data_IF_655224157033
#
_entry.id   IF_655224157033
#
_cell.length_a   1.000
_cell.length_b   1.000
_cell.length_c   1.000
_cell.angle_alpha   90.00
_cell.angle_beta   90.00
_cell.angle_gamma   90.00
#
_symmetry.space_group_name_H-M   'P 1'
#
loop_
_entity.id
_entity.type
_entity.pdbx_description
1 polymer ?
#
# COMPACT_ATOMS: atom_id res chain seq x y z
N UNK A 1 -12.33 17.76 31.92
CA UNK A 1 -12.02 17.98 30.07
C UNK A 1 -11.75 16.84 29.98
N UNK A 2 -13.04 15.71 29.27
CA UNK A 2 -13.20 14.24 29.28
C UNK A 2 -12.23 14.42 28.00
N UNK A 3 -11.35 13.54 28.00
CA UNK A 3 -10.40 13.10 26.78
C UNK A 3 -11.69 12.33 26.29
N UNK A 4 -11.74 12.56 24.31
CA UNK A 4 -12.59 11.90 23.82
C UNK A 4 -12.09 10.14 23.38
N UNK A 5 -12.63 9.63 23.89
CA UNK A 5 -12.26 8.09 23.61
C UNK A 5 -11.47 7.83 22.18
N UNK A 6 -10.46 7.44 21.70
CA UNK A 6 -9.71 7.15 20.42
C UNK A 6 -9.29 5.86 20.48
N UNK A 7 -9.71 5.36 18.97
CA UNK A 7 -9.50 4.03 18.71
C UNK A 7 -8.43 4.05 18.10
N UNK A 8 -7.75 2.70 17.33
CA UNK A 8 -7.24 2.04 16.16
C UNK A 8 -7.35 1.35 15.42
N UNK A 9 -7.49 2.10 14.26
CA UNK A 9 -8.32 1.13 13.48
C UNK A 9 -7.86 0.58 12.25
N UNK A 10 -7.66 -1.24 12.07
CA UNK A 10 -7.05 -1.16 10.78
C UNK A 10 -8.06 -0.99 9.69
N UNK A 11 -7.98 -0.69 8.46
CA UNK A 11 -9.29 -1.23 7.02
C UNK A 11 -8.12 -1.61 5.94
N UNK A 12 -8.69 -2.37 5.20
CA UNK A 12 -8.22 -3.21 3.89
C UNK A 12 -8.93 -3.22 2.88
N UNK A 13 -9.87 -2.42 2.86
CA UNK A 13 -11.00 -2.66 1.96
C UNK A 13 -11.82 -1.52 1.38
N UNK A 14 -12.77 -1.29 1.47
CA UNK A 14 -13.54 -0.04 0.98
C UNK A 14 -13.50 0.79 1.34
N UNK A 15 -13.22 0.77 2.27
CA UNK A 15 -12.65 2.12 3.53
C UNK A 15 -11.36 2.68 2.69
N UNK A 16 -10.50 1.96 1.89
CA UNK A 16 -9.03 2.34 1.95
C UNK A 16 -8.88 3.99 1.09
N UNK A 17 -7.94 4.78 1.58
CA UNK A 17 -7.74 6.05 0.44
C UNK A 17 -8.04 5.68 -1.16
N UNK A 18 -8.92 6.42 -1.55
CA UNK A 18 -9.41 6.43 -3.14
C UNK A 18 -10.35 5.80 -3.32
N UNK A 19 -10.86 4.40 -1.97
CA UNK A 19 -12.10 4.10 -2.83
C UNK A 19 -13.07 4.22 -1.95
N UNK A 20 -14.55 3.57 -2.64
CA UNK A 20 -15.50 4.30 -2.29
C UNK A 20 -16.27 4.75 -0.48
N UNK A 21 -15.93 3.82 0.27
CA UNK A 21 -16.26 4.44 1.55
C UNK A 21 -15.19 4.80 2.09
N UNK A 22 -13.96 5.41 1.52
CA UNK A 22 -13.00 6.19 2.39
C UNK A 22 -13.31 7.52 3.28
N UNK A 23 -14.69 8.14 2.55
CA UNK A 23 -15.30 9.26 3.06
C UNK A 23 -15.76 9.39 4.66
N UNK A 24 -15.89 7.65 5.15
CA UNK A 24 -16.02 7.36 6.00
C UNK A 24 -14.82 8.07 7.22
N UNK A 25 -13.73 7.69 6.77
CA UNK A 25 -12.46 7.84 7.60
C UNK A 25 -11.59 9.55 7.52
N UNK A 26 -12.45 10.72 6.96
CA UNK A 26 -11.94 11.68 6.53
C UNK A 26 -11.76 12.65 7.73
N UNK A 27 -12.45 12.39 8.82
CA UNK A 27 -12.46 12.75 10.31
C UNK A 27 -11.14 11.66 11.16
N UNK A 28 -10.45 10.93 10.56
CA UNK A 28 -9.72 10.27 11.55
C UNK A 28 -8.17 10.51 11.38
N UNK A 29 -6.94 10.21 12.36
CA UNK A 29 -5.62 10.90 11.77
C UNK A 29 -5.37 9.46 11.44
N UNK A 30 -4.56 9.64 10.20
CA UNK A 30 -3.69 8.65 9.51
C UNK A 30 -2.33 8.36 9.96
N UNK A 31 -2.32 7.12 10.57
CA UNK A 31 -0.91 6.76 11.53
C UNK A 31 -0.14 6.08 9.91
N UNK A 32 -0.55 5.66 9.22
CA UNK A 32 -0.05 4.85 8.43
C UNK A 32 0.01 3.91 7.76
N UNK A 33 0.39 3.34 6.51
CA UNK A 33 0.22 1.58 5.92
C UNK A 33 1.05 0.50 6.88
N UNK A 34 0.10 -0.36 7.00
CA UNK A 34 0.54 -1.58 7.72
C UNK A 34 -0.27 -2.85 6.88
N UNK A 35 0.66 -4.26 8.00
CA UNK A 35 0.04 -5.23 7.82
C UNK A 35 -0.62 -5.94 9.35
N UNK A 36 -1.40 -7.10 8.79
CA UNK A 36 -2.06 -7.92 9.66
C UNK A 36 -1.88 -8.95 8.54
N UNK A 37 -1.99 -10.30 9.76
CA UNK A 37 -2.36 -11.54 9.53
C UNK A 37 -4.05 -12.27 9.21
N UNK A 38 -4.22 -12.46 8.51
CA UNK A 38 -5.27 -13.06 7.58
C UNK A 38 -5.60 -14.24 6.41
N UNK A 39 -6.49 -14.26 5.58
CA UNK A 39 -7.16 -14.36 4.75
C UNK A 39 -8.31 -13.03 3.98
N UNK A 40 -7.75 -12.98 2.83
CA UNK A 40 -8.65 -12.14 2.73
C UNK A 40 -9.47 -12.61 1.26
N UNK A 41 -10.74 -12.63 0.93
CA UNK A 41 -11.08 -12.76 -0.55
C UNK A 41 -11.81 -12.00 -0.61
N UNK A 42 -12.10 -11.77 -2.35
CA UNK A 42 -13.29 -11.11 -2.61
C UNK A 42 -14.40 -11.67 -2.54
N UNK A 43 -15.62 -11.05 -1.76
CA UNK A 43 -17.20 -11.06 -1.99
C UNK A 43 -17.92 -10.68 -3.13
N UNK A 44 -17.53 -9.27 -4.00
CA UNK A 44 -17.84 -8.85 -5.23
C UNK A 44 -17.72 -7.67 -4.76
N UNK A 45 -18.81 -7.02 -4.37
CA UNK A 45 -18.17 -5.65 -3.90
C UNK A 45 -17.62 -4.92 -3.00
N UNK A 46 -17.08 -5.82 -1.88
CA UNK A 46 -16.09 -5.77 -0.78
C UNK A 46 -15.26 -6.83 -0.81
N UNK A 47 -14.31 -6.94 0.03
CA UNK A 47 -13.19 -7.92 0.59
C UNK A 47 -14.01 -8.28 1.85
N UNK A 48 -13.87 -9.69 2.28
CA UNK A 48 -13.76 -10.61 3.56
C UNK A 48 -12.23 -11.27 3.79
N UNK A 49 -12.21 -10.43 5.46
CA UNK A 49 -11.06 -10.79 5.65
C UNK A 49 -11.19 -12.28 7.23
N UNK A 50 -10.80 -13.21 7.48
CA UNK A 50 -10.99 -14.49 8.04
C UNK A 50 -9.53 -14.46 8.52
N UNK A 51 -9.16 -15.01 9.75
CA UNK A 51 -8.34 -15.75 10.26
C UNK A 51 -7.56 -16.43 9.23
N UNK A 52 -6.40 -16.39 9.33
CA UNK A 52 -5.05 -16.94 8.65
C UNK A 52 -3.82 -16.09 8.77
N UNK A 53 -2.57 -16.47 7.64
CA UNK A 53 -1.65 -16.24 7.75
C UNK A 53 -1.26 -15.66 6.93
N UNK A 54 -1.71 -15.19 5.90
CA UNK A 54 -1.08 -14.47 4.63
C UNK A 54 -1.25 -12.75 5.39
N UNK A 55 0.17 -12.33 5.17
CA UNK A 55 0.15 -10.89 5.56
C UNK A 55 -0.97 -9.89 4.24
N UNK A 56 -1.40 -9.21 5.06
CA UNK A 56 -3.10 -8.48 4.35
C UNK A 56 -2.23 -6.87 4.91
N UNK A 57 -2.31 -6.11 3.46
CA UNK A 57 -2.16 -4.95 3.41
C UNK A 57 -3.09 -3.83 3.87
N UNK A 58 -3.14 -2.77 4.54
CA UNK A 58 -4.19 -1.95 5.16
C UNK A 58 -3.14 -0.60 5.34
N UNK A 59 -4.23 0.05 5.88
CA UNK A 59 -4.16 1.42 6.78
C UNK A 59 -4.43 1.67 7.72
N UNK A 60 -3.84 1.79 9.06
CA UNK A 60 -3.98 2.41 10.50
C UNK A 60 -4.45 3.76 10.39
N UNK A 61 -5.59 4.29 11.07
CA UNK A 61 -6.43 5.73 11.24
C UNK A 61 -6.53 5.29 12.95
N UNK A 62 -6.56 6.74 13.29
CA UNK A 62 -7.07 6.94 14.76
C UNK A 62 -8.24 7.71 14.58
N UNK A 63 -9.43 7.01 15.14
CA UNK A 63 -10.38 7.22 15.28
C UNK A 63 -11.39 7.74 16.27
N UNK A 64 -12.27 8.87 16.75
CA UNK A 64 -13.28 8.81 17.59
C UNK A 64 -14.27 7.72 17.56
N UNK A 65 -15.24 7.82 19.05
CA UNK A 65 -16.05 6.87 19.06
C UNK A 65 -17.60 7.00 17.97
N UNK A 66 -17.85 8.66 17.43
CA UNK A 66 -18.36 8.49 16.57
C UNK A 66 -18.48 8.10 15.18
N UNK A 67 -17.30 8.34 15.00
CA UNK A 67 -16.58 7.15 13.52
C UNK A 67 -16.45 6.00 13.59
N UNK A 68 -16.23 5.61 14.88
CA UNK A 68 -16.05 4.12 15.14
C UNK A 68 -17.63 3.66 14.59
N UNK A 69 -18.71 3.97 15.33
CA UNK A 69 -20.28 3.98 15.24
C UNK A 69 -20.96 3.81 14.11
N UNK A 70 -20.48 4.85 12.92
CA UNK A 70 -20.48 4.65 11.67
C UNK A 70 -20.13 3.73 11.06
N UNK A 71 -18.59 3.67 11.34
CA UNK A 71 -18.10 1.91 10.78
C UNK A 71 -19.09 1.04 10.81
N UNK A 72 -19.64 0.78 12.07
CA UNK A 72 -20.16 -0.43 12.56
C UNK A 72 -21.27 -0.64 11.84
N UNK A 73 -22.28 0.94 11.44
CA UNK A 73 -23.30 0.60 10.55
C UNK A 73 -22.88 0.03 9.19
N UNK A 74 -21.52 0.94 8.68
CA UNK A 74 -21.20 0.41 7.50
C UNK A 74 -21.01 -1.21 7.39
N UNK A 75 -20.64 -1.54 8.17
CA UNK A 75 -19.79 -3.12 8.26
C UNK A 75 -21.06 -3.58 8.25
N UNK A 76 -22.22 -3.32 9.21
CA UNK A 76 -23.19 -4.03 9.56
C UNK A 76 -22.97 -4.62 10.91
N UNK A 77 -22.17 -4.45 11.41
CA UNK A 77 -21.87 -5.27 13.40
C UNK A 77 -23.21 -4.61 13.84
N UNK A 78 -23.39 -5.55 14.76
CA UNK A 78 -24.68 -5.87 15.63
C UNK A 78 -24.24 -5.79 16.82
N UNK A 79 -23.66 -5.36 17.31
CA UNK A 79 -23.10 -5.40 19.48
C UNK A 79 -23.71 -6.76 19.83
N UNK A 80 -25.08 -6.33 19.88
CA UNK A 80 -26.54 -7.14 21.01
C UNK A 80 -26.55 -8.60 20.32
N UNK A 81 -26.12 -8.81 18.90
CA UNK A 81 -26.67 -9.85 17.95
C UNK A 81 -25.06 -10.36 17.25
N UNK A 82 -24.38 -10.94 17.85
CA UNK A 82 -22.70 -11.08 17.07
C UNK A 82 -22.70 -11.90 15.64
N UNK A 83 -23.46 -13.44 16.31
CA UNK A 83 -24.00 -14.06 15.39
C UNK A 83 -24.23 -13.86 13.72
N UNK A 84 -25.79 -12.58 14.14
CA UNK A 84 -26.13 -12.19 13.11
C UNK A 84 -25.09 -11.35 11.93
N UNK A 85 -24.09 -10.62 12.69
CA UNK A 85 -23.44 -9.62 12.00
C UNK A 85 -22.52 -9.96 11.05
N UNK A 86 -22.71 -8.72 9.99
CA UNK A 86 -21.67 -9.40 8.46
C UNK A 86 -20.40 -9.49 8.99
N UNK A 87 -19.69 -8.61 9.73
CA UNK A 87 -18.69 -8.41 10.08
C UNK A 87 -18.45 -8.45 11.90
N UNK A 88 -17.75 -8.96 12.14
CA UNK A 88 -17.10 -9.34 13.93
C UNK A 88 -15.88 -8.27 13.86
N UNK A 89 -16.06 -6.94 14.91
CA UNK A 89 -15.12 -6.17 15.67
C UNK A 89 -14.01 -7.06 16.48
N UNK A 90 -12.77 -6.96 16.04
CA UNK A 90 -12.01 -7.89 16.93
C UNK A 90 -10.42 -7.18 16.95
N UNK A 91 -9.85 -7.03 18.29
CA UNK A 91 -8.60 -6.39 18.23
C UNK A 91 -7.03 -7.31 17.68
N UNK A 92 -6.39 -7.07 17.37
CA UNK A 92 -5.27 -7.48 16.95
C UNK A 92 -3.88 -6.78 16.42
N UNK A 93 -3.23 -7.50 16.35
CA UNK A 93 -1.65 -6.67 15.88
C UNK A 93 -1.58 -6.49 14.33
N UNK A 94 -1.48 -5.17 14.35
CA UNK A 94 -0.78 -4.94 12.93
C UNK A 94 0.63 -3.75 12.98
N UNK A 95 1.38 -4.76 12.34
CA UNK A 95 3.29 -4.53 11.84
C UNK A 95 3.14 -3.06 11.00
N UNK A 96 3.33 -1.79 11.40
CA UNK A 96 3.56 -0.47 10.52
C UNK A 96 4.62 -0.63 9.41
N UNK A 97 4.41 -0.78 8.12
CA UNK A 97 5.04 -0.50 7.24
C UNK A 97 6.72 0.52 7.49
N UNK A 98 6.29 1.62 7.98
CA UNK A 98 7.38 2.77 8.10
C UNK A 98 8.44 2.50 9.03
N UNK A 99 8.15 1.66 9.72
CA UNK A 99 9.75 1.36 10.95
C UNK A 99 9.07 -0.15 11.63
N UNK A 100 8.33 -0.99 11.31
CA UNK A 100 8.00 -2.32 11.91
C UNK A 100 7.36 -2.22 13.57
N UNK A 101 7.17 -1.15 13.74
CA UNK A 101 6.50 -1.12 14.99
C UNK A 101 5.02 -1.93 14.90
N UNK A 102 4.54 -2.58 15.99
CA UNK A 102 3.64 -3.15 16.27
C UNK A 102 2.57 -2.61 17.18
N UNK A 103 0.74 -2.25 16.38
CA UNK A 103 0.15 -1.43 17.16
C UNK A 103 -1.07 -2.13 17.65
N UNK A 104 -1.45 -2.43 18.46
CA UNK A 104 -2.78 -3.18 18.92
C UNK A 104 -3.67 -2.02 18.50
N UNK A 105 -4.61 -3.09 17.28
CA UNK A 105 -5.97 -2.40 16.24
C UNK A 105 -7.08 -2.76 16.21
N UNK A 106 -8.45 -2.22 16.33
CA UNK A 106 -9.56 -2.83 16.14
C UNK A 106 -9.77 -3.10 14.27
N UNK A 107 -10.15 -4.25 13.79
CA UNK A 107 -10.04 -4.75 12.62
C UNK A 107 -11.75 -5.38 12.23
N UNK A 108 -12.47 -5.21 11.34
CA UNK A 108 -13.61 -6.07 10.94
C UNK A 108 -13.53 -7.23 9.95
N UNK A 109 -13.42 -8.18 11.13
CA UNK A 109 -13.49 -10.05 10.43
C UNK A 109 -15.35 -10.51 9.82
N UNK A 110 -15.17 -10.94 8.60
CA UNK A 110 -16.32 -11.42 7.90
C UNK A 110 -16.81 -12.81 8.47
N UNK A 111 -17.91 -12.90 8.91
CA UNK A 111 -18.53 -13.63 9.88
C UNK A 111 -19.56 -14.66 9.45
N UNK A 112 -19.59 -14.79 7.63
CA UNK A 112 -19.99 -15.44 6.83
C UNK A 112 -19.12 -16.55 6.40
N UNK A 113 -20.26 -17.16 5.45
CA UNK A 113 -19.62 -18.62 4.51
C UNK A 113 -18.57 -17.51 3.59
N UNK A 114 -17.15 -17.73 2.98
CA UNK A 114 -16.78 -17.68 2.06
C UNK A 114 -17.00 -18.91 0.94
N UNK A 115 -17.62 -19.97 1.00
CA UNK A 115 -17.70 -21.06 -0.07
C UNK A 115 -17.84 -20.66 -1.25
N UNK A 116 -17.21 -20.70 -2.17
CA UNK A 116 -17.25 -20.20 -3.89
C UNK A 116 -16.68 -18.70 -3.65
N UNK A 117 -16.07 -18.54 -3.02
CA UNK A 117 -15.58 -17.02 -3.17
C UNK A 117 -13.61 -17.01 -3.40
N UNK A 118 -13.36 -15.92 -4.07
CA UNK A 118 -12.03 -15.58 -4.82
C UNK A 118 -11.34 -15.33 -3.88
N UNK A 119 -9.92 -16.54 -3.31
CA UNK A 119 -8.95 -16.01 -2.24
C UNK A 119 -8.25 -14.46 -3.04
N UNK A 120 -7.89 -13.55 -2.40
CA UNK A 120 -6.56 -12.68 -2.89
C UNK A 120 -5.67 -12.94 -2.73
N UNK A 121 -5.04 -13.62 -3.34
CA UNK A 121 -3.87 -14.06 -2.75
C UNK A 121 -2.61 -13.21 -2.65
N UNK A 122 -2.75 -11.65 -3.29
CA UNK A 122 -1.74 -10.98 -3.43
C UNK A 122 -1.80 -9.93 -1.45
N UNK A 123 -2.90 -10.18 -1.08
CA UNK A 123 -3.64 -9.69 0.02
C UNK A 123 -3.26 -8.33 0.27
N UNK A 124 -3.39 -7.57 -0.87
CA UNK A 124 -3.91 -6.05 -1.36
C UNK A 124 -4.81 -5.84 -2.22
N UNK A 125 -6.29 -5.20 -1.26
CA UNK A 125 -7.09 -5.33 -2.28
C UNK A 125 -7.16 -4.54 -3.38
N UNK A 126 -6.59 -3.15 -3.45
CA UNK A 126 -6.33 -2.14 -4.40
C UNK A 126 -5.25 -3.11 -5.61
N UNK A 127 -5.06 -3.28 -5.07
CA UNK A 127 -3.78 -4.11 -5.99
C UNK A 127 -4.91 -5.75 -6.50
N UNK A 128 -5.42 -6.21 -5.97
CA UNK A 128 -6.12 -7.09 -6.61
C UNK A 128 -7.02 -6.56 -7.87
N UNK A 129 -8.50 -5.60 -7.29
CA UNK A 129 -9.08 -4.47 -8.66
C UNK A 129 -8.18 -4.48 -9.37
N UNK A 130 -6.68 -3.26 -9.25
CA UNK A 130 -6.12 -3.32 -10.65
C UNK A 130 -5.76 -4.55 -11.70
N UNK A 131 -5.38 -5.46 -10.79
CA UNK A 131 -5.23 -7.04 -11.80
C UNK A 131 -6.57 -7.73 -12.54
N UNK A 132 -7.69 -7.42 -11.47
CA UNK A 132 -8.79 -8.18 -12.16
C UNK A 132 -9.06 -6.81 -13.78
N UNK A 133 -8.70 -5.39 -13.86
CA UNK A 133 -9.00 -4.96 -14.81
C UNK A 133 -8.27 -4.79 -16.26
N UNK A 134 -6.93 -5.27 -15.80
CA UNK A 134 -6.21 -5.27 -16.85
C UNK A 134 -4.85 -6.46 -16.99
N UNK A 135 -4.36 -6.79 -18.06
CA UNK A 135 -3.22 -7.75 -17.66
C UNK A 135 -2.43 -6.89 -17.71
N UNK A 136 -2.23 -5.51 -18.30
CA UNK A 136 -0.78 -4.22 -18.26
C UNK A 136 -1.54 -3.34 -17.25
N UNK A 137 -0.40 -3.00 -16.03
CA UNK A 137 -0.51 -2.25 -15.07
C UNK A 137 0.03 -1.32 -14.79
N UNK A 138 -0.33 -0.20 -14.34
CA UNK A 138 0.69 1.18 -14.09
C UNK A 138 1.32 0.81 -12.72
N UNK A 139 2.91 0.90 -12.89
CA UNK A 139 3.76 0.53 -11.58
C UNK A 139 4.67 1.84 -11.62
N UNK A 140 4.66 2.30 -10.66
CA UNK A 140 5.28 4.14 -9.96
C UNK A 140 6.67 3.81 -9.99
N UNK A 141 7.59 4.69 -10.26
CA UNK A 141 8.74 4.42 -9.92
C UNK A 141 9.43 5.42 -9.52
N UNK A 142 9.85 5.92 -8.50
CA UNK A 142 10.36 7.14 -7.62
C UNK A 142 11.55 6.76 -7.08
N UNK A 143 12.62 5.86 -7.83
CA UNK A 143 13.74 5.27 -7.27
C UNK A 143 14.60 5.48 -8.56
N UNK A 144 15.59 4.65 -8.55
CA UNK A 144 16.73 4.38 -9.80
C UNK A 144 15.97 3.81 -11.16
N UNK A 145 14.36 3.23 -10.83
CA UNK A 145 13.57 2.81 -12.02
C UNK A 145 12.98 4.24 -12.63
N UNK A 146 13.60 5.56 -11.77
CA UNK A 146 13.29 6.72 -13.05
C UNK A 146 13.84 7.22 -14.10
N UNK A 147 15.08 6.56 -14.14
CA UNK A 147 15.50 6.24 -15.33
C UNK A 147 15.42 5.40 -16.48
N UNK A 148 14.45 5.87 -17.68
CA UNK A 148 14.22 4.90 -18.22
C UNK A 148 15.26 3.53 -18.74
N UNK A 149 16.38 3.77 -19.23
CA UNK A 149 17.54 3.26 -19.37
C UNK A 149 17.30 1.82 -18.72
N UNK A 150 17.65 2.30 -17.56
CA UNK A 150 17.89 1.15 -16.19
C UNK A 150 16.32 0.16 -16.31
N UNK A 151 15.50 1.02 -16.47
CA UNK A 151 14.30 0.27 -16.38
C UNK A 151 14.39 -0.74 -17.55
N UNK A 152 14.59 -0.30 -18.58
CA UNK A 152 14.38 -1.03 -20.28
C UNK A 152 15.44 -2.08 -19.81
N UNK A 153 16.78 -1.90 -19.66
CA UNK A 153 17.70 -3.21 -19.33
C UNK A 153 17.17 -4.57 -18.19
N UNK A 154 16.24 -3.98 -17.51
CA UNK A 154 15.48 -5.07 -16.36
C UNK A 154 14.57 -5.78 -17.47
N UNK A 155 13.31 -4.81 -18.07
CA UNK A 155 11.94 -5.22 -18.29
C UNK A 155 11.85 -5.65 -19.54
N UNK A 156 12.85 -4.95 -20.70
CA UNK A 156 12.59 -4.68 -22.08
C UNK A 156 12.04 -2.94 -22.17
N UNK A 157 11.20 -3.01 -23.66
CA UNK A 157 11.14 -1.78 -24.19
C UNK A 157 9.97 -1.61 -23.29
N UNK A 158 9.62 -0.31 -23.22
CA UNK A 158 8.74 0.13 -22.24
C UNK A 158 8.10 1.81 -22.90
N UNK A 159 6.94 1.51 -23.20
CA UNK A 159 6.28 2.62 -24.42
C UNK A 159 5.65 4.02 -23.99
N UNK A 160 5.09 3.72 -22.90
CA UNK A 160 4.27 4.25 -22.13
C UNK A 160 4.58 4.46 -20.55
N UNK A 161 4.19 5.81 -20.25
CA UNK A 161 4.55 6.04 -18.84
C UNK A 161 3.72 7.88 -18.87
N UNK A 162 3.51 7.91 -17.61
CA UNK A 162 3.17 9.51 -17.15
C UNK A 162 3.86 9.31 -15.93
N UNK A 163 4.02 11.25 -15.79
CA UNK A 163 4.57 11.62 -14.70
C UNK A 163 3.95 12.13 -13.51
N UNK A 164 4.09 12.02 -12.67
CA UNK A 164 2.84 12.56 -11.35
C UNK A 164 3.65 12.68 -10.35
N UNK A 165 2.58 12.40 -9.15
CA UNK A 165 2.86 12.26 -7.72
C UNK A 165 1.96 11.29 -6.68
N UNK A 166 2.75 10.68 -5.59
CA UNK A 166 2.31 10.16 -4.76
C UNK A 166 2.40 11.00 -3.64
N UNK A 167 0.45 10.96 -3.49
CA UNK A 167 0.23 12.21 -1.81
C UNK A 167 0.26 11.86 -0.50
N UNK A 168 0.52 12.56 -0.05
CA UNK A 168 1.39 12.16 1.31
C UNK A 168 2.41 10.88 1.66
N UNK A 169 3.04 10.91 0.35
CA UNK A 169 4.63 10.20 0.46
C UNK A 169 5.84 11.19 0.29
N UNK A 170 6.44 10.87 0.64
CA UNK A 170 8.12 11.53 0.30
C UNK A 170 9.03 10.62 -0.05
N UNK A 171 10.48 10.73 -0.73
CA UNK A 171 11.03 10.00 -0.93
C UNK A 171 12.28 10.08 0.32
N UNK A 172 12.58 8.66 0.38
CA UNK A 172 13.20 8.20 1.66
C UNK A 172 14.84 7.47 1.18
N UNK A 173 15.80 7.69 1.46
CA UNK A 173 16.92 6.52 1.33
C UNK A 173 17.46 5.62 2.77
N UNK A 174 16.83 5.07 2.72
CA UNK A 174 16.35 4.09 4.17
C UNK A 174 16.30 2.88 4.06
N UNK A 175 15.93 2.27 2.39
CA UNK A 175 16.34 0.58 2.06
C UNK A 175 17.63 0.39 2.12
N UNK A 176 17.92 -0.79 2.66
CA UNK A 176 19.63 -1.36 2.72
C UNK A 176 19.93 -2.41 1.48
N UNK A 177 20.73 -1.77 0.43
CA UNK A 177 21.58 -1.94 -0.15
C UNK A 177 21.78 -3.56 -0.43
N UNK A 178 22.57 -3.88 0.90
CA UNK A 178 22.96 -5.16 1.27
C UNK A 178 22.96 -4.61 2.87
N UNK A 179 22.85 -5.68 3.84
CA UNK A 179 22.86 -5.30 5.24
C UNK A 179 24.44 -5.27 5.69
N UNK A 180 25.38 -5.37 4.57
CA UNK A 180 26.80 -5.51 4.76
C UNK A 180 27.13 -4.14 4.42
N UNK A 181 27.25 -3.95 3.28
CA UNK A 181 27.36 -2.69 2.59
C UNK A 181 27.64 -0.90 3.07
N UNK A 182 26.64 -1.27 3.90
CA UNK A 182 26.28 0.62 4.84
C UNK A 182 25.88 1.76 3.30
N UNK A 183 25.33 1.01 2.22
CA UNK A 183 24.81 1.78 1.60
C UNK A 183 22.97 1.69 1.33
N UNK A 184 21.96 2.60 0.88
CA UNK A 184 20.96 2.55 0.82
C UNK A 184 20.28 2.90 -0.68
N UNK A 185 19.07 2.55 -0.59
CA UNK A 185 17.94 2.65 -1.83
C UNK A 185 16.99 3.51 -1.63
N UNK A 186 16.52 3.96 -2.66
CA UNK A 186 15.14 4.79 -2.27
C UNK A 186 14.00 3.79 -1.89
N UNK A 187 12.92 4.50 -0.57
CA UNK A 187 12.28 4.20 -0.36
C UNK A 187 10.77 5.09 -0.20
N UNK A 188 9.68 4.83 -0.33
CA UNK A 188 8.50 5.96 0.20
C UNK A 188 8.16 6.19 1.87
N UNK A 189 8.48 6.88 2.46
CA UNK A 189 7.57 7.29 3.58
C UNK A 189 6.65 8.05 3.57
N UNK A 190 5.42 8.15 4.81
CA UNK A 190 4.69 8.31 4.76
C UNK A 190 4.55 10.05 5.41
N UNK A 191 4.39 10.78 4.98
CA UNK A 191 4.41 12.46 5.32
C UNK A 191 2.90 13.13 4.40
N UNK A 192 2.09 13.55 5.52
CA UNK A 192 1.07 13.96 5.04
C UNK A 192 0.68 15.56 4.00
N UNK A 193 2.02 16.27 4.29
CA UNK A 193 1.57 17.53 4.00
C UNK A 193 3.05 17.34 2.58
N UNK A 194 3.64 16.02 2.12
CA UNK A 194 4.25 15.91 1.10
C UNK A 194 3.51 15.24 0.09
N UNK A 195 4.02 15.15 -0.83
CA UNK A 195 3.80 14.93 -2.13
C UNK A 195 5.47 14.03 -3.41
N UNK A 196 5.32 13.23 -3.14
CA UNK A 196 6.45 12.50 -3.79
C UNK A 196 6.54 12.26 -5.15
N UNK A 197 7.16 13.20 -6.26
CA UNK A 197 7.23 13.47 -7.66
C UNK A 197 7.67 11.96 -8.01
N UNK A 198 6.49 11.43 -8.79
CA UNK A 198 7.38 10.16 -9.48
C UNK A 198 6.38 9.57 -11.02
N UNK A 199 7.13 8.84 -11.87
CA UNK A 199 6.52 8.50 -12.55
C UNK A 199 5.86 6.78 -12.93
N UNK A 200 4.68 7.02 -13.43
CA UNK A 200 3.86 5.49 -13.53
C UNK A 200 4.52 5.14 -14.87
N UNK A 201 5.06 3.56 -15.33
CA UNK A 201 4.77 2.73 -16.29
C UNK A 201 4.21 1.81 -16.78
N UNK A 202 3.72 1.84 -17.79
CA UNK A 202 2.96 0.89 -18.25
C UNK A 202 3.37 -0.65 -18.61
N UNK A 203 3.61 -1.45 -17.68
CA UNK A 203 3.96 -2.88 -18.02
C UNK A 203 2.87 -3.79 -18.11
N UNK A 204 3.34 -5.17 -19.21
CA UNK A 204 2.79 -6.75 -19.07
C UNK A 204 3.22 -7.26 -17.87
N UNK A 205 2.42 -8.13 -17.69
CA UNK A 205 2.30 -9.18 -16.40
C UNK A 205 4.12 -9.83 -16.28
N UNK A 206 4.30 -9.77 -17.57
CA UNK A 206 5.77 -10.78 -17.98
C UNK A 206 6.73 -9.97 -17.45
N UNK A 207 6.83 -8.08 -17.45
CA UNK A 207 8.01 -7.52 -17.29
C UNK A 207 7.51 -6.78 -15.80
N UNK A 208 6.02 -7.22 -15.01
CA UNK A 208 5.77 -6.98 -13.80
C UNK A 208 6.88 -8.14 -13.13
N UNK A 209 6.80 -9.02 -13.68
CA UNK A 209 6.96 -10.66 -12.78
C UNK A 209 8.75 -10.58 -12.75
N UNK A 210 9.56 -10.17 -14.07
CA UNK A 210 10.85 -9.89 -13.81
C UNK A 210 10.89 -8.44 -13.02
N UNK A 211 10.44 -7.53 -13.25
CA UNK A 211 10.55 -6.14 -11.68
C UNK A 211 10.90 -6.71 -10.61
N UNK A 212 9.76 -7.59 -10.28
CA UNK A 212 9.73 -8.54 -8.70
C UNK A 212 10.67 -8.60 -8.55
N UNK A 213 11.26 -9.73 -9.76
CA UNK A 213 12.83 -10.23 -9.22
C UNK A 213 14.18 -9.22 -9.16
N UNK A 214 13.78 -8.47 -9.48
CA UNK A 214 15.12 -7.20 -8.87
C UNK A 214 14.26 -6.35 -7.32
N UNK A 215 12.99 -6.28 -7.36
CA UNK A 215 12.69 -5.54 -6.70
C UNK A 215 12.91 -6.73 -5.00
N UNK A 216 13.23 -7.78 -5.30
CA UNK A 216 13.10 -9.22 -4.43
C UNK A 216 11.84 -9.19 -3.58
N UNK A 217 10.81 -9.35 -4.63
CA UNK A 217 9.55 -9.40 -3.84
C UNK A 217 8.71 -10.94 -3.61
N UNK A 218 8.61 -10.47 -2.17
CA UNK A 218 7.84 -10.34 -1.16
C UNK A 218 9.09 -9.81 -0.05
N UNK A 219 10.20 -10.13 -0.21
CA UNK A 219 10.92 -10.12 1.30
C UNK A 219 11.62 -9.07 0.64
N UNK A 220 12.36 -8.26 0.05
CA UNK A 220 12.95 -6.86 0.08
C UNK A 220 12.44 -5.74 0.13
N UNK A 221 11.28 -5.47 -0.96
CA UNK A 221 9.94 -4.81 -1.29
C UNK A 221 8.78 -5.53 -1.49
N UNK A 222 7.78 -5.13 -0.97
CA UNK A 222 5.69 -5.57 -1.15
C UNK A 222 5.93 -4.57 -2.07
N UNK A 223 5.14 -5.46 -3.39
CA UNK A 223 4.14 -4.39 -3.77
C UNK A 223 2.91 -4.51 -3.58
N UNK A 224 2.28 -3.15 -3.84
CA UNK A 224 1.08 -2.63 -3.25
C UNK A 224 0.71 -1.92 -4.21
N UNK A 225 -0.58 -1.41 -4.11
CA UNK A 225 -1.05 -0.40 -4.84
C UNK A 225 -1.74 1.15 -4.23
N UNK A 226 -1.11 2.14 -4.49
CA UNK A 226 -1.64 3.63 -3.45
C UNK A 226 -2.32 4.21 -4.36
N UNK A 227 -2.64 5.08 -4.63
CA UNK A 227 -3.34 6.68 -4.90
C UNK A 227 -1.84 7.11 -5.33
N UNK A 228 -2.45 7.67 -7.10
CA UNK A 228 -1.18 7.83 -8.07
C UNK A 228 -2.49 9.37 -8.32
N UNK A 229 -1.59 10.18 -8.78
CA UNK A 229 -2.11 11.49 -9.47
C UNK A 229 -0.98 11.80 -10.56
N UNK A 230 -1.95 11.51 -11.71
CA UNK A 230 -0.56 11.85 -12.64
C UNK A 230 -1.83 12.90 -13.98
N UNK A 231 -1.34 14.18 -15.00
CA UNK A 231 -2.03 14.14 -15.83
C UNK A 231 -2.91 13.49 -16.80
N UNK A 232 -4.11 14.03 -17.25
CA UNK A 232 -4.52 13.55 -18.41
C UNK A 232 -3.98 12.13 -19.18
N UNK A 233 -5.28 11.27 -19.06
CA UNK A 233 -5.85 10.80 -18.67
C UNK A 233 -5.31 10.28 -17.00
N UNK A 234 -6.11 10.57 -16.33
CA UNK A 234 -5.98 10.47 -14.76
C UNK A 234 -5.65 8.75 -14.44
N UNK A 235 -4.44 8.50 -14.26
CA UNK A 235 -4.57 7.25 -12.90
C UNK A 235 -4.70 7.66 -11.65
N UNK A 236 -5.38 6.93 -11.13
CA UNK A 236 -6.08 6.85 -10.24
C UNK A 236 -5.53 6.17 -8.94
N UNK A 237 -4.75 4.98 -9.23
CA UNK A 237 -3.99 3.73 -8.64
C UNK A 237 -3.23 3.55 -9.30
N UNK A 238 -1.86 2.94 -9.19
CA UNK A 238 -0.59 2.19 -9.85
C UNK A 238 -0.25 1.60 -8.68
N UNK A 239 0.57 0.48 -8.91
CA UNK A 239 1.19 -0.43 -8.07
C UNK A 239 2.59 0.53 -7.88
N UNK A 240 2.87 -0.06 -6.58
CA UNK A 240 4.75 0.54 -6.00
C UNK A 240 5.06 -0.24 -5.12
N UNK A 241 6.39 -0.03 -5.35
CA UNK A 241 7.31 -1.16 -4.22
C UNK A 241 7.23 -0.55 -2.82
N UNK A 242 7.09 -0.70 -1.62
CA UNK A 242 7.61 -0.41 -0.62
C UNK A 242 8.90 -0.90 0.24
N UNK A 243 9.66 -0.60 0.81
CA UNK A 243 10.48 -1.69 1.35
C UNK A 243 10.15 -2.61 2.69
N UNK A 244 10.11 -3.94 2.78
CA UNK A 244 9.69 -4.15 3.90
C UNK A 244 10.65 -3.79 5.60
N UNK A 245 9.92 -3.71 6.49
CA UNK A 245 10.51 -3.00 7.60
C UNK A 245 12.03 -3.51 7.94
N UNK A 246 11.96 -5.31 8.00
CA UNK A 246 13.15 -5.93 8.10
C UNK A 246 14.50 -5.18 7.38
N UNK A 247 14.00 -4.47 6.53
CA UNK A 247 15.29 -4.36 5.26
C UNK A 247 15.41 -2.71 5.81
N UNK A 248 14.94 -1.97 6.79
CA UNK A 248 15.62 -0.60 7.06
C UNK A 248 16.58 -0.47 7.90
N UNK A 249 17.23 0.86 7.29
CA UNK A 249 18.24 1.29 7.81
C UNK A 249 18.41 2.84 7.85
N UNK A 250 19.07 3.38 9.05
CA UNK A 250 19.14 4.25 9.43
C UNK A 250 20.22 5.13 8.75
N UNK A 251 20.58 6.35 9.10
CA UNK A 251 21.95 7.22 8.66
C UNK A 251 22.87 6.71 7.56
N UNK A 252 22.25 5.81 6.59
CA UNK A 252 23.32 5.76 5.54
C UNK A 252 22.15 6.55 4.18
N UNK A 253 23.35 6.69 3.25
CA UNK A 253 23.32 7.59 2.08
C UNK A 253 23.22 6.59 0.98
N UNK A 254 22.66 6.77 -0.16
CA UNK A 254 22.69 6.39 -1.95
C UNK A 254 23.92 7.14 -1.86
N UNK A 255 24.96 5.58 -2.89
CA UNK A 255 25.86 5.84 -3.62
C UNK A 255 25.89 6.95 -4.85
N UNK A 256 26.75 7.65 -5.18
CA UNK A 256 26.55 8.22 -6.52
C UNK A 256 26.16 7.66 -7.96
N UNK A 257 26.60 6.51 -8.07
CA UNK A 257 26.09 5.62 -8.60
C UNK A 257 24.59 5.76 -9.06
N UNK A 258 24.17 5.20 -7.65
CA UNK A 258 22.74 5.24 -7.92
C UNK A 258 21.91 6.29 -7.76
N UNK A 259 22.43 7.45 -7.27
CA UNK A 259 21.40 8.86 -6.96
C UNK A 259 21.68 9.28 -8.54
N UNK A 260 22.95 8.73 -9.27
CA UNK A 260 22.66 9.44 -10.97
C UNK A 260 21.88 8.83 -11.58
N UNK A 261 21.10 7.89 -11.30
CA UNK A 261 19.59 7.43 -12.23
C UNK A 261 19.03 8.14 -11.60
N UNK A 262 18.89 8.09 -10.74
CA UNK A 262 17.32 9.19 -9.70
C UNK A 262 17.51 10.55 -10.65
N UNK A 263 18.53 11.20 -10.78
CA UNK A 263 19.09 12.74 -11.60
C UNK A 263 18.92 12.73 -13.00
N UNK A 264 18.90 11.13 -13.83
CA UNK A 264 18.88 10.71 -15.31
C UNK A 264 17.15 10.89 -15.18
N UNK A 265 16.77 10.36 -14.51
CA UNK A 265 15.06 10.17 -14.36
C UNK A 265 14.16 11.18 -13.98
N UNK A 266 14.75 12.34 -13.42
CA UNK A 266 13.98 13.84 -13.10
C UNK A 266 14.45 14.55 -14.29
N UNK A 267 15.39 14.17 -14.82
CA UNK A 267 16.07 15.10 -16.09
C UNK A 267 14.85 14.86 -17.55
N UNK A 268 15.08 13.58 -17.62
CA UNK A 268 14.19 12.63 -18.91
C UNK A 268 12.74 13.46 -18.88
N UNK A 269 12.21 13.34 -17.27
CA UNK A 269 11.01 13.25 -17.11
C UNK A 269 10.50 14.73 -17.11
N UNK A 270 11.40 15.43 -16.61
CA UNK A 270 11.12 16.96 -16.51
C UNK A 270 10.46 17.49 -15.15
N UNK A 271 10.42 16.59 -13.81
CA UNK A 271 9.77 16.74 -12.73
C UNK A 271 10.53 17.85 -11.81
#
# INVERSE_FOLDING_TARGET
MNEEKRMVIFVYGTLLRGLNLHSALKTGDYLGLATVNGELFDLGYFPGLLAGQQSIVGEIYRVNEATLQQLDQIEGVNPTHPASSHYLRQQTEATLLADGSIHTVELYRYNCSVAGKTAIGCGDYRRYLLEQQSDEQWVVAYGSNLDPNRLMDRVGTVTEWQAGVLPGFTLRFNKAASHSSGNCYANIGHDANKRCPAVAYRLSREQMATLDGYEGVPNHYRRIALPFYSENPAIEFAQVYIAQPEQLIEGAEPTPAYRGHIEAGYRYHQL
#
